data_IF_483953488522
#
_entry.id   IF_483953488522
#
_cell.length_a   1.000
_cell.length_b   1.000
_cell.length_c   1.000
_cell.angle_alpha   90.00
_cell.angle_beta   90.00
_cell.angle_gamma   90.00
#
_symmetry.space_group_name_H-M   'P 1'
#
loop_
_entity.id
_entity.type
_entity.pdbx_description
1 polymer ?
#
# COMPACT_ATOMS: atom_id res chain seq x y z
N UNK A 1 -5.93 11.07 -13.91
CA UNK A 1 -4.84 12.25 -13.17
C UNK A 1 -5.51 13.72 -13.40
N UNK A 2 -5.52 14.08 -11.89
CA UNK A 2 -6.22 15.46 -11.71
C UNK A 2 -5.18 16.33 -12.52
N UNK A 3 -5.77 17.47 -13.75
CA UNK A 3 -4.97 18.50 -14.38
C UNK A 3 -5.47 19.56 -14.10
N UNK A 4 -4.24 20.43 -13.08
CA UNK A 4 -4.28 21.65 -12.51
C UNK A 4 -4.25 22.89 -14.03
N UNK A 5 -5.45 23.70 -14.48
CA UNK A 5 -5.59 24.87 -15.46
C UNK A 5 -5.08 25.45 -14.42
N UNK A 6 -4.31 26.50 -14.80
CA UNK A 6 -3.81 28.25 -14.50
C UNK A 6 -4.97 28.95 -14.50
N UNK A 7 -5.33 29.81 -13.52
CA UNK A 7 -5.81 31.14 -14.23
C UNK A 7 -4.53 31.72 -14.57
N UNK A 8 -4.75 32.36 -15.43
CA UNK A 8 -4.01 33.77 -15.38
C UNK A 8 -4.84 34.68 -15.52
N UNK A 9 -4.02 35.99 -14.55
CA UNK A 9 -3.99 37.55 -14.38
C UNK A 9 -4.47 38.18 -15.70
N UNK A 10 -5.13 38.73 -15.61
CA UNK A 10 -5.08 40.39 -16.64
C UNK A 10 -4.46 41.54 -15.46
N UNK A 11 -3.49 41.43 -16.23
CA UNK A 11 -2.71 43.35 -15.44
C UNK A 11 -2.71 44.37 -16.53
N UNK A 12 -3.79 45.56 -16.18
CA UNK A 12 -2.68 46.67 -17.11
C UNK A 12 -3.00 47.81 -16.16
N UNK A 13 -1.99 48.63 -16.03
CA UNK A 13 -1.76 49.87 -15.21
C UNK A 13 -0.32 50.60 -14.69
N UNK A 14 0.03 51.58 -15.92
CA UNK A 14 1.22 51.74 -15.70
C UNK A 14 1.12 52.95 -13.73
N UNK A 15 2.56 52.84 -13.89
CA UNK A 15 3.41 54.47 -13.15
C UNK A 15 4.40 53.87 -12.09
N UNK A 16 5.96 54.46 -12.85
CA UNK A 16 6.77 54.86 -11.50
C UNK A 16 6.78 56.18 -10.89
N UNK A 17 7.57 55.88 -10.07
CA UNK A 17 8.86 56.89 -9.67
C UNK A 17 9.64 56.30 -8.49
N UNK A 18 10.71 56.70 -8.62
CA UNK A 18 12.00 56.81 -7.39
C UNK A 18 11.73 56.38 -6.41
N UNK A 19 13.58 55.94 -5.77
CA UNK A 19 13.58 55.49 -4.24
C UNK A 19 13.10 54.37 -3.83
N UNK A 20 13.79 53.69 -3.73
CA UNK A 20 14.18 52.67 -1.97
C UNK A 20 14.91 51.05 -2.22
N UNK A 21 15.97 51.12 -2.94
CA UNK A 21 16.86 50.06 -3.82
C UNK A 21 17.44 49.18 -3.18
N UNK A 22 17.60 49.17 -2.00
CA UNK A 22 18.38 47.88 -0.66
C UNK A 22 17.61 47.68 0.16
N UNK A 23 16.00 47.49 0.15
CA UNK A 23 15.53 46.19 1.54
C UNK A 23 14.47 45.77 0.39
N UNK A 24 14.19 46.01 -0.69
CA UNK A 24 13.06 44.90 -1.41
C UNK A 24 13.87 43.46 -2.11
N UNK A 25 15.41 42.98 -2.24
CA UNK A 25 16.00 42.02 -2.82
C UNK A 25 15.85 40.59 -1.83
N UNK A 26 15.30 40.95 -0.69
CA UNK A 26 15.84 40.17 0.67
C UNK A 26 14.27 39.23 0.50
N UNK A 27 13.41 39.89 0.05
CA UNK A 27 11.63 39.19 -0.40
C UNK A 27 10.87 38.26 -0.96
N UNK A 28 11.80 38.96 -2.19
CA UNK A 28 11.87 37.99 -3.75
C UNK A 28 12.73 36.78 -3.71
N UNK A 29 13.47 35.92 -2.32
CA UNK A 29 14.34 34.95 -2.08
C UNK A 29 13.42 33.98 -1.86
N UNK A 30 12.36 34.06 -0.96
CA UNK A 30 11.30 33.42 -0.01
C UNK A 30 10.43 32.86 -0.84
N UNK A 31 10.11 33.57 -1.86
CA UNK A 31 8.61 32.99 -2.50
C UNK A 31 9.35 32.12 -3.49
N UNK A 32 10.20 32.30 -4.42
CA UNK A 32 11.00 31.62 -5.15
C UNK A 32 11.29 30.10 -4.81
N UNK A 33 10.95 29.70 -3.65
CA UNK A 33 11.76 28.56 -3.00
C UNK A 33 10.46 27.47 -2.90
N UNK A 34 9.11 28.18 -3.07
CA UNK A 34 7.97 27.24 -3.37
C UNK A 34 7.49 26.62 -4.53
N UNK A 35 8.25 26.42 -5.32
CA UNK A 35 8.41 26.87 -6.70
C UNK A 35 9.56 25.76 -7.33
N UNK A 36 10.24 24.93 -6.68
CA UNK A 36 11.40 24.62 -7.03
C UNK A 36 11.34 23.09 -6.80
N UNK A 37 11.18 22.49 -8.31
CA UNK A 37 11.11 20.96 -8.35
C UNK A 37 12.13 20.34 -7.79
N UNK A 38 11.14 19.34 -6.96
CA UNK A 38 11.48 18.39 -5.73
C UNK A 38 13.40 17.91 -6.23
N UNK A 39 14.14 18.10 -5.38
CA UNK A 39 15.80 17.94 -5.89
C UNK A 39 15.51 15.96 -7.05
N UNK A 40 16.13 16.18 -6.97
CA UNK A 40 16.23 14.76 -8.09
C UNK A 40 16.64 14.05 -6.89
N UNK A 41 17.24 13.96 -5.93
CA UNK A 41 17.55 12.91 -4.75
C UNK A 41 15.85 12.55 -4.27
N UNK A 42 15.19 13.66 -3.94
CA UNK A 42 13.50 13.08 -3.28
C UNK A 42 12.84 12.50 -4.26
N UNK A 43 12.48 12.70 -5.54
CA UNK A 43 12.06 11.85 -6.74
C UNK A 43 12.62 10.31 -6.45
N UNK A 44 14.22 10.41 -6.76
CA UNK A 44 14.72 9.20 -6.34
C UNK A 44 13.74 8.35 -5.33
N UNK A 45 13.72 9.17 -4.53
CA UNK A 45 13.34 8.75 -3.16
C UNK A 45 12.25 8.42 -2.81
N UNK A 46 11.45 9.01 -3.38
CA UNK A 46 9.51 8.52 -3.79
C UNK A 46 9.27 7.49 -4.70
N UNK A 47 10.21 7.40 -6.26
CA UNK A 47 9.77 5.96 -6.73
C UNK A 47 10.67 4.89 -5.84
N UNK A 48 11.79 5.27 -5.29
CA UNK A 48 12.40 4.07 -4.98
C UNK A 48 11.38 3.37 -3.39
N UNK A 49 11.05 4.14 -2.63
CA UNK A 49 9.57 4.20 -2.31
C UNK A 49 8.11 3.08 -2.56
N UNK A 50 8.37 3.77 -3.58
CA UNK A 50 7.10 3.48 -4.71
C UNK A 50 7.17 1.75 -5.13
N UNK A 51 8.37 1.70 -6.13
CA UNK A 51 8.79 0.52 -5.82
C UNK A 51 8.80 -0.32 -4.85
N UNK A 52 9.16 0.03 -3.96
CA UNK A 52 9.25 -0.42 -2.35
C UNK A 52 7.99 -0.88 -2.06
N UNK A 53 6.83 -0.30 -2.39
CA UNK A 53 5.51 -0.85 -1.73
C UNK A 53 4.92 -1.56 -2.71
N UNK A 54 5.16 -3.16 -2.13
CA UNK A 54 5.13 -4.70 -2.75
C UNK A 54 3.85 -4.35 -2.40
N UNK A 55 2.51 -4.10 -3.50
CA UNK A 55 1.23 -3.83 -3.86
C UNK A 55 0.99 -6.07 -3.39
N UNK A 56 0.76 -6.69 -2.63
CA UNK A 56 0.31 -7.57 -1.63
C UNK A 56 -1.37 -7.60 -1.45
N UNK A 57 -1.57 -8.44 -3.01
CA UNK A 57 -2.88 -8.70 -2.88
C UNK A 57 -3.37 -9.63 -1.68
N UNK A 58 -3.54 -9.35 -0.34
CA UNK A 58 -3.47 -10.59 0.62
C UNK A 58 -4.60 -11.10 0.32
N UNK A 59 -6.19 -10.85 -0.03
CA UNK A 59 -7.40 -11.65 -0.40
C UNK A 59 -6.50 -12.67 -0.95
N UNK A 60 -6.09 -12.11 -2.45
CA UNK A 60 -5.70 -13.26 -3.52
C UNK A 60 -4.77 -14.47 -2.99
N UNK A 61 -3.89 -13.72 -2.19
CA UNK A 61 -2.62 -14.80 -1.53
C UNK A 61 -3.63 -15.79 -0.90
N UNK A 62 -4.14 -15.18 0.04
CA UNK A 62 -5.15 -16.39 0.90
C UNK A 62 -5.74 -16.88 0.66
N UNK A 63 -6.42 -16.87 -0.62
CA UNK A 63 -7.41 -17.57 -1.29
C UNK A 63 -6.06 -18.49 -1.64
N UNK A 64 -5.24 -18.33 -2.70
CA UNK A 64 -4.53 -19.27 -3.00
C UNK A 64 -3.78 -20.54 -2.27
N UNK A 65 -3.56 -20.13 -0.92
CA UNK A 65 -2.79 -20.91 0.20
C UNK A 65 -4.28 -21.88 0.48
N UNK A 66 -5.00 -21.39 0.68
CA UNK A 66 -6.18 -22.01 0.79
C UNK A 66 -6.88 -23.41 -0.36
N UNK A 67 -6.09 -22.41 -1.54
CA UNK A 67 -6.26 -24.08 -2.36
C UNK A 67 -5.71 -25.01 -2.37
N UNK A 68 -4.21 -24.05 -1.96
CA UNK A 68 -2.85 -25.36 -2.06
C UNK A 68 -3.29 -25.93 -1.24
N UNK A 69 -3.36 -25.71 0.56
CA UNK A 69 -3.47 -26.50 1.54
C UNK A 69 -4.71 -27.49 1.33
N UNK A 70 -5.74 -27.35 0.65
CA UNK A 70 -6.81 -28.13 1.05
C UNK A 70 -6.26 -29.51 -0.26
N UNK A 71 -6.10 -29.05 -1.42
CA UNK A 71 -5.74 -30.37 -2.02
C UNK A 71 -4.49 -31.30 -1.96
N UNK A 72 -3.50 -30.35 -0.66
CA UNK A 72 -2.20 -31.53 -0.16
C UNK A 72 -3.11 -32.21 0.65
N UNK A 73 -3.79 -31.47 1.89
CA UNK A 73 -4.67 -31.66 2.45
C UNK A 73 -5.29 -33.46 1.99
N UNK A 74 -6.08 -33.53 1.29
CA UNK A 74 -6.80 -34.49 0.43
C UNK A 74 -6.15 -35.47 -0.67
N UNK A 75 -4.70 -35.16 -0.64
CA UNK A 75 -4.17 -36.14 -0.81
C UNK A 75 -3.73 -37.16 0.04
N UNK A 76 -3.16 -35.88 1.11
CA UNK A 76 -2.30 -36.90 2.30
C UNK A 76 -3.41 -37.67 2.77
N UNK A 77 -4.64 -37.29 3.23
CA UNK A 77 -5.77 -38.00 3.35
C UNK A 77 -5.78 -39.57 2.64
N UNK A 78 -6.07 -39.08 1.34
CA UNK A 78 -6.27 -40.45 0.67
C UNK A 78 -5.58 -41.44 0.63
N UNK A 79 -3.85 -41.11 1.26
CA UNK A 79 -3.07 -42.16 1.37
C UNK A 79 -2.75 -42.56 3.19
N UNK A 80 -3.50 -42.17 3.98
CA UNK A 80 -3.33 -42.56 5.14
C UNK A 80 -3.32 -43.99 5.52
N UNK A 81 -3.34 -45.16 4.74
CA UNK A 81 -3.19 -46.42 5.15
C UNK A 81 -1.97 -47.01 5.29
N UNK A 82 -0.74 -46.14 5.25
CA UNK A 82 0.50 -46.36 5.67
C UNK A 82 1.35 -45.38 6.41
N UNK A 83 0.72 -44.08 7.16
CA UNK A 83 1.21 -43.07 7.25
C UNK A 83 2.39 -43.41 8.57
N UNK A 84 3.31 -42.49 8.22
CA UNK A 84 4.32 -42.38 9.18
C UNK A 84 3.68 -41.05 10.75
N UNK A 85 4.28 -41.73 11.96
CA UNK A 85 3.90 -40.09 12.94
C UNK A 85 3.94 -38.57 12.54
N UNK A 86 4.66 -38.48 11.69
CA UNK A 86 5.24 -37.06 11.31
C UNK A 86 4.34 -36.79 10.06
N UNK A 87 3.74 -37.40 8.90
CA UNK A 87 2.90 -37.16 7.94
C UNK A 87 1.46 -37.04 9.15
N UNK A 88 1.09 -37.77 10.05
CA UNK A 88 -0.11 -37.36 10.98
C UNK A 88 0.49 -35.62 11.40
N UNK A 89 1.31 -35.53 11.68
CA UNK A 89 1.50 -34.22 12.35
C UNK A 89 1.40 -33.12 11.15
N UNK A 90 1.92 -33.37 9.74
CA UNK A 90 1.98 -32.45 8.54
C UNK A 90 0.31 -32.00 8.51
N UNK A 91 -0.28 -33.44 8.98
CA UNK A 91 -1.88 -33.72 8.29
C UNK A 91 -2.69 -32.75 9.42
N UNK A 92 -2.22 -32.74 11.00
CA UNK A 92 -2.86 -31.85 11.58
C UNK A 92 -2.50 -30.22 11.50
N UNK A 93 -0.86 -30.22 11.09
CA UNK A 93 -0.67 -28.28 10.76
C UNK A 93 -1.09 -28.21 9.54
N UNK A 94 -1.66 -28.74 8.50
CA UNK A 94 -2.87 -28.37 7.11
C UNK A 94 -4.17 -28.26 7.60
N UNK A 95 -4.59 -28.91 8.62
CA UNK A 95 -6.21 -28.77 9.06
C UNK A 95 -6.09 -27.15 10.12
N UNK A 96 -5.12 -26.97 11.40
CA UNK A 96 -5.16 -25.73 11.83
C UNK A 96 -5.15 -24.80 10.53
N UNK A 97 -3.54 -24.95 9.84
CA UNK A 97 -3.59 -24.06 8.76
C UNK A 97 -5.00 -23.35 7.90
N UNK A 98 -5.57 -24.59 7.42
CA UNK A 98 -6.40 -24.30 6.63
C UNK A 98 -7.84 -23.35 7.71
N UNK A 99 -8.17 -23.96 8.22
CA UNK A 99 -8.67 -22.77 9.50
C UNK A 99 -8.46 -21.48 10.01
N UNK A 100 -7.12 -21.41 10.21
CA UNK A 100 -6.83 -19.97 10.11
C UNK A 100 -6.80 -19.54 8.46
N UNK A 101 -6.51 -19.89 7.49
CA UNK A 101 -7.04 -19.32 6.34
C UNK A 101 -8.65 -19.03 6.21
N UNK A 102 -9.05 -19.74 6.61
CA UNK A 102 -10.71 -19.56 6.15
C UNK A 102 -11.21 -18.43 7.23
N UNK A 103 -10.55 -17.98 8.32
CA UNK A 103 -11.01 -16.98 8.98
C UNK A 103 -10.07 -15.44 8.53
N UNK A 104 -9.12 -15.93 7.79
CA UNK A 104 -8.34 -14.16 7.26
C UNK A 104 -9.48 -13.97 6.30
N UNK A 105 -9.72 -15.02 5.25
CA UNK A 105 -10.68 -14.71 3.69
C UNK A 105 -11.77 -14.17 4.35
N UNK A 106 -12.56 -14.62 5.20
CA UNK A 106 -13.82 -13.91 5.99
C UNK A 106 -13.43 -12.47 6.55
N UNK A 107 -12.55 -12.36 7.75
CA UNK A 107 -12.14 -11.39 7.61
C UNK A 107 -11.79 -10.14 6.44
N UNK A 108 -11.02 -10.60 5.54
CA UNK A 108 -10.42 -9.69 4.69
C UNK A 108 -11.96 -9.30 3.38
N UNK A 109 -12.87 -10.04 3.40
CA UNK A 109 -14.36 -9.98 2.69
C UNK A 109 -15.06 -9.01 3.76
N UNK A 110 -14.99 -8.78 4.85
CA UNK A 110 -15.46 -8.14 6.14
C UNK A 110 -15.05 -6.51 5.64
N UNK A 111 -13.45 -6.81 5.83
CA UNK A 111 -12.93 -5.42 5.27
C UNK A 111 -13.35 -4.65 4.50
N UNK A 112 -13.19 -5.73 3.12
CA UNK A 112 -13.38 -5.08 2.15
C UNK A 112 -15.00 -4.32 1.70
N UNK A 113 -15.94 -4.96 2.37
CA UNK A 113 -16.68 -4.45 2.62
C UNK A 113 -17.24 -2.89 2.93
N UNK A 114 -16.26 -2.94 4.06
CA UNK A 114 -16.27 -1.70 4.47
C UNK A 114 -15.29 -0.51 3.84
N UNK A 115 -15.03 -0.90 2.96
CA UNK A 115 -13.89 -0.16 2.02
C UNK A 115 -12.57 -0.11 2.49
N UNK A 116 -12.14 -1.13 3.39
CA UNK A 116 -10.66 -1.23 3.33
C UNK A 116 -10.22 -2.15 2.38
N UNK A 117 -8.93 -1.93 1.61
CA UNK A 117 -8.25 -2.34 0.66
C UNK A 117 -7.08 -2.62 1.09
N UNK A 118 -6.80 -3.88 0.72
CA UNK A 118 -5.57 -4.77 1.30
C UNK A 118 -5.21 -5.14 2.39
N UNK A 119 -5.71 -4.78 3.29
CA UNK A 119 -5.36 -5.15 4.78
C UNK A 119 -4.87 -5.83 5.12
N UNK A 120 -3.62 -5.82 5.60
CA UNK A 120 -2.31 -6.69 5.97
C UNK A 120 -3.06 -7.96 7.14
N UNK A 121 -3.27 -8.84 6.87
CA UNK A 121 -3.52 -10.14 8.21
C UNK A 121 -2.96 -10.23 8.68
N UNK A 122 -1.74 -9.77 9.22
CA UNK A 122 -0.91 -9.90 10.33
C UNK A 122 -1.21 -8.71 10.92
N UNK A 123 -1.79 -7.77 11.07
CA UNK A 123 -2.04 -6.41 12.32
C UNK A 123 -2.93 -6.81 12.90
N UNK A 124 -2.99 -7.74 14.09
CA UNK A 124 -3.82 -7.29 14.99
C UNK A 124 -5.04 -6.92 14.89
N UNK A 125 -5.96 -7.16 15.61
CA UNK A 125 -7.25 -6.42 14.94
C UNK A 125 -7.45 -5.20 15.94
N UNK A 126 -7.59 -4.06 15.43
CA UNK A 126 -8.29 -2.79 16.39
C UNK A 126 -9.78 -3.83 16.46
N UNK A 127 -9.87 -3.75 17.60
CA UNK A 127 -11.15 -4.92 17.77
C UNK A 127 -12.49 -3.99 17.64
N UNK A 128 -13.33 -5.23 16.67
CA UNK A 128 -14.51 -4.47 15.81
C UNK A 128 -15.61 -5.41 16.19
#
# INVERSE_FOLDING_TARGET
MPRYQKLINESDGDSKPAATTNQQQQQHRYQQQQHKSPSVGYHLYLYRQQLAQKKVEYMRLSKAKYIITDSLLAKTVRNLKGCSVDELKTVNHQIVFRHKLRHQIQRLRKLKSLGIKNANPKMESTEL
#
